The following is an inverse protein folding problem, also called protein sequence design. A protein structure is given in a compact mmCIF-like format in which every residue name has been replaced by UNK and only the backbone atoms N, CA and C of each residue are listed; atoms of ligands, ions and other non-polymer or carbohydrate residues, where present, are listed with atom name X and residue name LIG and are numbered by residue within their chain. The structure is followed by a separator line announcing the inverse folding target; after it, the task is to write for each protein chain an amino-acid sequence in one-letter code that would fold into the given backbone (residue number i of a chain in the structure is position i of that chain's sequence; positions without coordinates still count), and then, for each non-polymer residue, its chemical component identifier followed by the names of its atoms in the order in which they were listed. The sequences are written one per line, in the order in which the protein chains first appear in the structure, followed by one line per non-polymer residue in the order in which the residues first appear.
data_IF_858902673593
#
_entry.id   IF_858902673593
#
_cell.length_a   1.000
_cell.length_b   1.000
_cell.length_c   1.000
_cell.angle_alpha   90.00
_cell.angle_beta   90.00
_cell.angle_gamma   90.00
#
_symmetry.space_group_name_H-M   'P 1'
#
loop_
_entity.id
_entity.type
_entity.pdbx_description
1 polymer ?
#
# COMPACT_ATOMS: atom_id res chain seq x y z
N UNK A 1 59.38 7.54 67.18
CA UNK A 1 59.22 7.15 65.88
C UNK A 1 57.94 8.48 65.48
N UNK A 2 57.76 9.48 65.45
CA UNK A 2 56.71 9.99 66.08
C UNK A 2 56.38 11.29 65.38
N UNK A 3 55.69 12.12 64.45
CA UNK A 3 55.66 13.10 63.87
C UNK A 3 56.12 13.25 62.87
N UNK A 4 55.43 13.12 61.40
CA UNK A 4 55.26 13.84 60.38
C UNK A 4 54.30 14.09 59.82
N UNK A 5 52.99 14.54 61.12
CA UNK A 5 51.92 15.46 60.59
C UNK A 5 51.93 16.49 59.89
N UNK A 6 51.94 16.57 58.67
CA UNK A 6 52.02 17.88 57.71
C UNK A 6 51.27 19.13 58.27
N UNK A 7 52.12 20.11 58.61
CA UNK A 7 51.63 21.06 58.62
C UNK A 7 50.18 21.70 58.53
N UNK A 8 49.25 22.03 59.02
CA UNK A 8 48.11 22.31 58.92
C UNK A 8 48.24 23.24 57.14
N UNK A 9 47.19 23.19 56.21
CA UNK A 9 47.37 24.27 54.94
C UNK A 9 46.67 25.41 55.08
N UNK A 10 47.25 26.69 55.32
CA UNK A 10 46.13 27.73 55.80
C UNK A 10 45.36 28.36 55.02
N UNK A 11 44.18 28.53 55.64
CA UNK A 11 42.63 28.74 55.19
C UNK A 11 42.88 29.08 53.77
N UNK A 12 43.58 30.44 54.29
CA UNK A 12 44.10 31.38 52.68
C UNK A 12 44.38 30.75 51.79
N UNK A 13 45.40 29.96 51.56
CA UNK A 13 45.56 28.99 50.45
C UNK A 13 44.76 27.90 49.91
N UNK A 14 43.69 27.60 50.81
CA UNK A 14 42.44 26.86 50.75
C UNK A 14 41.76 27.56 49.27
N UNK A 15 41.35 28.76 50.14
CA UNK A 15 40.74 29.65 49.18
C UNK A 15 41.19 30.34 48.00
N UNK A 16 42.43 30.60 48.03
CA UNK A 16 42.88 31.23 46.53
C UNK A 16 42.98 29.77 45.52
N UNK A 17 43.24 28.43 45.70
CA UNK A 17 43.45 27.53 44.75
C UNK A 17 41.81 27.32 44.69
N UNK A 18 40.91 27.17 45.69
CA UNK A 18 39.46 26.90 45.27
C UNK A 18 39.00 28.32 44.14
N UNK A 19 39.38 29.61 44.37
CA UNK A 19 39.06 30.57 43.64
C UNK A 19 39.72 29.92 41.76
N UNK A 20 40.80 29.90 42.19
CA UNK A 20 41.80 29.62 40.99
C UNK A 20 41.18 28.49 40.05
N UNK A 21 40.46 27.43 40.66
CA UNK A 21 40.11 25.92 40.14
C UNK A 21 38.35 26.61 39.77
N UNK A 22 38.12 27.41 40.41
CA UNK A 22 36.22 28.03 39.83
C UNK A 22 37.08 29.09 38.86
N UNK A 23 37.63 29.60 38.65
CA UNK A 23 37.69 30.30 37.53
C UNK A 23 38.14 29.78 36.33
N UNK A 24 39.37 28.93 36.40
CA UNK A 24 39.29 27.62 35.35
C UNK A 24 38.06 27.15 34.86
N UNK A 25 37.25 26.65 35.59
CA UNK A 25 36.20 25.79 35.32
C UNK A 25 34.76 26.73 34.40
N UNK A 26 35.09 27.84 35.31
CA UNK A 26 34.17 28.78 34.63
C UNK A 26 34.69 29.51 32.97
N UNK A 27 35.68 29.60 32.84
CA UNK A 27 36.13 29.87 31.43
C UNK A 27 36.32 28.61 30.75
N UNK A 28 36.42 27.55 31.04
CA UNK A 28 36.10 25.92 30.02
C UNK A 28 34.72 26.50 29.92
N UNK A 29 33.71 26.47 30.67
CA UNK A 29 32.41 26.16 30.91
C UNK A 29 31.94 27.24 29.59
N UNK A 30 32.55 28.75 29.83
CA UNK A 30 32.14 29.21 28.75
C UNK A 30 32.69 29.66 26.99
N UNK A 31 33.41 28.66 27.41
CA UNK A 31 34.75 28.41 26.41
C UNK A 31 33.38 27.20 25.70
N UNK A 32 33.48 26.16 26.35
CA UNK A 32 32.42 25.40 25.84
C UNK A 32 30.89 25.78 25.23
N UNK A 33 30.44 26.24 25.83
CA UNK A 33 29.40 27.18 25.67
C UNK A 33 29.15 27.69 24.44
N UNK A 34 29.96 28.58 23.89
CA UNK A 34 30.09 29.41 23.03
C UNK A 34 30.65 28.68 21.64
N UNK A 35 31.57 27.54 21.99
CA UNK A 35 31.95 26.91 20.57
C UNK A 35 30.58 25.96 20.11
N UNK A 36 29.76 25.57 21.18
CA UNK A 36 28.56 24.70 20.94
C UNK A 36 27.48 26.17 20.42
N UNK A 37 27.24 27.02 20.50
CA UNK A 37 26.47 28.29 20.29
C UNK A 37 27.18 28.24 18.40
N UNK A 38 28.17 28.16 18.38
CA UNK A 38 29.06 28.74 16.62
C UNK A 38 28.75 27.52 15.86
N UNK A 39 28.88 26.32 16.61
CA UNK A 39 28.96 25.08 15.56
C UNK A 39 27.43 24.67 15.39
N UNK A 40 26.22 25.04 15.94
CA UNK A 40 25.19 25.51 15.72
C UNK A 40 24.87 26.47 14.86
N UNK A 41 25.31 26.83 14.24
CA UNK A 41 25.42 28.31 13.12
C UNK A 41 25.21 27.63 11.79
N UNK A 42 24.71 28.45 10.36
CA UNK A 42 24.50 27.86 9.18
C UNK A 42 25.99 28.27 8.05
N UNK A 43 26.70 29.05 8.98
CA UNK A 43 27.97 30.21 7.92
C UNK A 43 29.12 29.07 8.81
N UNK A 44 30.19 28.84 7.66
CA UNK A 44 31.17 27.95 7.45
C UNK A 44 31.78 28.83 8.92
N UNK A 45 32.03 30.24 8.43
CA UNK A 45 33.23 31.59 9.49
C UNK A 45 33.03 30.47 10.74
N UNK A 46 31.34 30.78 10.92
CA UNK A 46 31.01 30.77 12.54
C UNK A 46 31.32 29.46 13.37
N UNK A 47 31.28 28.08 11.94
CA UNK A 47 31.22 27.04 12.62
C UNK A 47 33.04 26.51 12.90
N UNK A 48 33.56 27.17 12.10
CA UNK A 48 34.86 27.22 12.08
C UNK A 48 35.11 27.43 13.35
N UNK A 49 34.82 28.59 13.59
CA UNK A 49 35.59 29.23 14.74
C UNK A 49 34.99 28.32 16.13
N UNK A 50 34.14 27.81 16.04
CA UNK A 50 33.36 26.59 17.00
C UNK A 50 34.63 25.75 17.29
N UNK A 51 34.81 25.41 16.05
CA UNK A 51 35.63 23.67 15.79
C UNK A 51 36.94 24.20 16.48
N UNK A 52 37.26 25.54 16.51
CA UNK A 52 38.93 25.86 16.55
C UNK A 52 38.73 26.26 18.25
N UNK A 53 37.97 26.41 19.03
CA UNK A 53 37.67 26.29 20.10
C UNK A 53 37.63 24.93 20.78
N UNK A 54 36.99 24.36 20.39
CA UNK A 54 36.66 22.60 20.66
C UNK A 54 37.57 22.02 19.41
N UNK A 55 38.75 21.87 19.19
CA UNK A 55 38.95 21.01 18.26
C UNK A 55 39.14 19.40 18.68
N UNK A 56 38.44 18.74 19.62
CA UNK A 56 38.41 17.54 20.37
C UNK A 56 36.81 16.62 19.59
N UNK A 57 36.49 17.91 19.76
CA UNK A 57 34.57 17.65 19.39
C UNK A 57 34.51 17.43 18.04
N UNK A 58 34.10 15.77 18.17
CA UNK A 58 33.85 15.14 17.09
C UNK A 58 32.34 15.40 16.39
N UNK A 59 31.46 16.05 16.51
CA UNK A 59 30.61 16.54 16.27
C UNK A 59 30.42 18.04 16.15
N UNK A 60 31.54 17.98 16.49
CA UNK A 60 31.79 19.77 15.52
C UNK A 60 31.96 19.45 14.53
N UNK A 61 33.51 18.95 14.28
CA UNK A 61 34.28 18.42 12.75
C UNK A 61 32.58 18.02 11.93
N UNK A 62 32.14 17.23 12.47
CA UNK A 62 30.92 16.44 11.16
C UNK A 62 30.09 17.54 11.08
N UNK A 63 29.40 18.56 11.85
CA UNK A 63 28.90 19.58 11.52
C UNK A 63 29.55 20.20 10.78
N UNK A 64 30.77 20.84 10.78
CA UNK A 64 31.69 21.60 9.50
C UNK A 64 31.63 21.03 8.43
N UNK A 65 31.65 19.68 8.46
CA UNK A 65 31.51 18.90 7.04
C UNK A 65 30.44 18.98 6.09
N UNK A 66 29.06 19.10 6.79
CA UNK A 66 27.92 19.07 6.44
C UNK A 66 27.55 20.20 6.03
N UNK A 67 27.91 21.43 7.01
CA UNK A 67 27.72 22.99 6.11
C UNK A 67 28.61 23.16 4.70
N UNK A 68 29.76 22.69 4.59
CA UNK A 68 30.28 22.71 3.93
C UNK A 68 29.66 21.89 2.62
N UNK A 69 29.90 21.06 2.74
CA UNK A 69 28.70 20.04 1.63
C UNK A 69 27.45 20.87 1.63
N UNK A 70 26.58 21.26 2.40
CA UNK A 70 25.16 21.88 1.90
C UNK A 70 25.47 23.60 1.17
N UNK A 71 26.96 24.02 1.20
CA UNK A 71 27.01 25.41 0.72
C UNK A 71 26.97 25.34 -0.77
N UNK A 72 25.66 25.46 -1.35
CA UNK A 72 25.22 25.60 -2.66
C UNK A 72 25.87 26.72 -3.80
N UNK A 73 26.42 27.67 -3.24
CA UNK A 73 27.54 28.51 -3.54
C UNK A 73 29.01 28.32 -4.13
N UNK A 74 29.46 27.39 -3.03
CA UNK A 74 31.00 26.71 -3.08
C UNK A 74 30.86 26.07 -2.69
N UNK A 75 30.42 24.52 -2.89
CA UNK A 75 30.40 23.45 -2.23
C UNK A 75 32.10 23.24 -2.63
N UNK A 76 33.01 23.03 -0.94
CA UNK A 76 33.97 22.62 -0.70
C UNK A 76 34.11 20.99 -0.27
N UNK A 77 33.37 20.16 -0.99
CA UNK A 77 33.44 18.63 -0.72
C UNK A 77 34.93 18.18 -0.31
N UNK A 78 36.23 18.42 -1.27
CA UNK A 78 37.38 18.01 -0.51
C UNK A 78 37.62 18.38 0.90
N UNK A 79 37.33 19.27 1.28
CA UNK A 79 37.70 19.87 2.44
C UNK A 79 36.51 19.72 3.66
N UNK A 80 35.35 19.18 3.39
CA UNK A 80 34.46 18.46 3.94
C UNK A 80 34.52 17.02 4.39
N UNK A 81 35.49 16.13 3.39
CA UNK A 81 35.88 14.89 3.75
C UNK A 81 37.12 14.73 4.71
N UNK A 82 37.94 16.02 4.58
CA UNK A 82 38.74 15.79 5.78
C UNK A 82 38.54 16.76 7.01
N UNK A 83 37.23 17.21 7.26
CA UNK A 83 36.72 17.33 8.33
C UNK A 83 36.16 16.20 8.77
N UNK A 84 35.05 15.66 7.81
CA UNK A 84 34.49 14.05 8.57
C UNK A 84 35.72 13.11 8.62
N UNK A 85 36.58 13.05 8.26
CA UNK A 85 37.92 12.35 8.58
C UNK A 85 38.24 12.37 9.84
N UNK A 86 38.57 13.76 10.66
CA UNK A 86 39.15 14.37 11.97
C UNK A 86 37.79 14.04 13.21
N UNK A 87 36.47 13.62 12.68
CA UNK A 87 35.44 13.51 13.11
C UNK A 87 35.39 12.09 13.45
N UNK A 88 35.74 11.19 12.58
CA UNK A 88 35.97 9.90 12.47
C UNK A 88 37.24 9.11 13.31
N UNK A 89 38.14 10.21 13.15
CA UNK A 89 39.21 10.10 14.06
C UNK A 89 39.31 10.11 15.73
N UNK A 90 38.05 10.66 15.48
CA UNK A 90 38.47 11.18 17.81
C UNK A 90 37.10 10.40 17.80
N UNK A 91 36.18 9.74 17.04
CA UNK A 91 34.85 8.57 17.79
C UNK A 91 34.98 7.97 16.87
N UNK A 92 35.90 6.64 16.56
CA UNK A 92 35.83 5.42 15.59
C UNK A 92 34.75 4.54 15.19
N UNK A 93 33.69 4.26 16.36
CA UNK A 93 32.63 3.67 17.17
C UNK A 93 31.42 4.38 16.17
N UNK A 94 31.77 5.53 15.72
CA UNK A 94 30.18 5.95 15.33
C UNK A 94 29.85 5.65 13.96
N UNK A 95 28.95 4.85 13.46
CA UNK A 95 28.06 4.52 11.93
C UNK A 95 28.03 6.04 11.70
N UNK A 96 27.56 6.84 12.56
CA UNK A 96 27.12 8.18 11.67
C UNK A 96 28.52 8.71 10.85
N UNK A 97 29.11 8.96 11.53
CA UNK A 97 30.03 9.55 11.14
C UNK A 97 30.94 9.04 9.81
N UNK A 98 31.21 7.76 9.84
CA UNK A 98 31.46 6.60 8.91
C UNK A 98 30.52 6.65 8.09
N UNK A 99 29.54 7.06 7.96
CA UNK A 99 28.66 7.16 6.93
C UNK A 99 28.53 8.19 6.19
N UNK A 100 28.47 10.03 6.94
CA UNK A 100 28.80 11.23 6.49
C UNK A 100 30.57 11.25 6.15
N UNK A 101 31.33 10.82 6.13
CA UNK A 101 32.67 10.47 5.51
C UNK A 101 32.29 9.32 4.21
N UNK A 102 31.53 8.60 4.25
CA UNK A 102 31.48 7.98 3.33
C UNK A 102 30.75 8.46 1.98
N UNK A 103 29.48 9.27 2.34
CA UNK A 103 28.94 10.71 1.40
C UNK A 103 29.71 11.05 1.18
N UNK A 104 30.70 11.59 1.86
CA UNK A 104 31.42 12.59 1.24
C UNK A 104 32.32 12.20 0.36
N UNK A 105 33.59 10.52 0.71
CA UNK A 105 34.13 10.07 -0.52
C UNK A 105 33.19 10.05 -1.96
N UNK A 106 32.31 9.76 -1.91
CA UNK A 106 31.29 9.33 -2.85
C UNK A 106 31.05 11.20 -3.60
N UNK A 107 31.21 12.31 -3.53
CA UNK A 107 30.92 13.45 -3.61
C UNK A 107 31.82 14.03 -4.42
N UNK A 108 33.20 13.14 -3.89
CA UNK A 108 34.62 13.45 -4.60
C UNK A 108 34.70 12.57 -5.47
N UNK A 109 34.04 11.67 -5.61
CA UNK A 109 34.19 10.69 -6.92
C UNK A 109 35.37 9.48 -6.33
N UNK A 110 35.86 9.47 -4.73
CA UNK A 110 36.56 8.53 -4.35
C UNK A 110 35.60 7.20 -3.85
N UNK A 111 35.56 6.44 -4.76
CA UNK A 111 34.53 5.11 -4.70
C UNK A 111 35.08 3.97 -3.96
N UNK A 112 36.35 3.66 -3.88
CA UNK A 112 37.24 2.68 -3.20
C UNK A 112 36.91 3.30 -1.99
N UNK A 113 36.72 3.99 -1.21
CA UNK A 113 36.78 5.19 -0.27
C UNK A 113 35.43 4.90 0.46
N UNK A 114 35.46 5.44 -0.20
CA UNK A 114 33.35 5.50 -0.09
C UNK A 114 33.12 3.96 0.42
N UNK A 115 33.38 3.28 -0.48
CA UNK A 115 32.90 1.53 -0.07
C UNK A 115 33.46 1.09 1.29
N UNK A 116 34.51 1.55 1.51
CA UNK A 116 35.40 1.03 2.59
C UNK A 116 34.68 1.79 4.23
N UNK A 117 34.53 3.02 3.85
CA UNK A 117 33.37 3.67 4.91
C UNK A 117 32.52 3.55 5.27
N UNK A 118 31.66 2.98 4.47
CA UNK A 118 30.49 2.47 4.52
C UNK A 118 30.56 0.98 5.29
N UNK A 119 31.36 -0.03 4.64
CA UNK A 119 31.82 -1.26 5.12
C UNK A 119 32.01 -0.84 6.99
N UNK A 120 32.83 0.31 6.88
CA UNK A 120 33.36 0.63 8.57
C UNK A 120 31.77 1.18 9.56
N UNK A 121 30.89 2.02 8.87
CA UNK A 121 29.49 2.48 8.99
C UNK A 121 28.79 0.86 9.59
N UNK A 122 28.81 0.14 8.65
CA UNK A 122 28.01 -1.25 8.78
C UNK A 122 28.54 -2.34 10.13
N UNK A 123 30.24 -2.15 10.33
CA UNK A 123 31.13 -2.20 11.04
C UNK A 123 30.60 -2.30 12.87
N UNK A 124 30.15 -0.72 12.62
CA UNK A 124 29.61 0.13 13.94
C UNK A 124 28.67 -0.42 14.04
N UNK A 125 27.83 -0.15 13.69
CA UNK A 125 26.52 -0.53 13.97
C UNK A 125 25.35 -1.29 12.94
N UNK A 126 25.71 -2.52 13.11
CA UNK A 126 24.93 -3.67 12.22
C UNK A 126 23.87 -4.03 12.07
N UNK A 127 22.49 -3.36 13.27
CA UNK A 127 21.55 -3.11 13.32
C UNK A 127 20.90 -1.85 12.78
N UNK A 128 21.82 -0.73 11.92
CA UNK A 128 21.43 0.45 11.57
C UNK A 128 20.49 0.10 10.59
N UNK A 129 19.32 -0.06 9.96
CA UNK A 129 18.64 0.10 8.68
C UNK A 129 18.82 1.41 8.18
N UNK A 130 18.85 2.75 8.89
CA UNK A 130 19.52 3.86 8.22
C UNK A 130 20.76 3.53 7.27
N UNK A 131 21.91 3.01 8.04
CA UNK A 131 23.19 2.64 7.32
C UNK A 131 23.06 1.35 6.29
N UNK A 132 22.33 0.50 6.42
CA UNK A 132 22.05 -0.03 5.62
C UNK A 132 21.07 0.12 4.24
N UNK A 133 20.34 1.21 4.16
CA UNK A 133 19.19 1.61 3.32
C UNK A 133 20.43 2.55 2.41
N UNK A 134 21.37 3.56 3.16
CA UNK A 134 22.16 4.39 2.72
C UNK A 134 22.92 3.59 1.63
N UNK A 135 23.78 2.63 2.65
CA UNK A 135 24.97 1.82 2.01
C UNK A 135 24.26 1.03 0.52
N UNK A 136 23.05 0.62 0.74
CA UNK A 136 22.17 -0.20 -0.02
C UNK A 136 22.37 0.85 -1.65
N UNK A 137 21.74 1.89 -1.39
CA UNK A 137 21.68 2.99 -2.69
C UNK A 137 22.71 3.67 -2.96
N UNK A 138 24.12 3.02 -2.08
CA UNK A 138 25.27 3.97 -2.60
C UNK A 138 25.50 2.82 -3.54
N UNK A 139 25.46 1.52 -3.43
CA UNK A 139 26.00 0.31 -4.42
C UNK A 139 25.13 0.00 -5.71
N UNK A 140 23.63 0.46 -5.27
CA UNK A 140 22.64 0.42 -6.46
C UNK A 140 23.29 1.75 -7.76
N UNK A 141 23.85 2.79 -7.09
CA UNK A 141 24.34 3.85 -7.83
C UNK A 141 24.98 3.36 -8.74
N UNK A 142 26.58 2.59 -7.90
CA UNK A 142 27.69 2.08 -8.58
C UNK A 142 27.10 0.71 -9.22
N UNK A 143 26.00 0.41 -9.73
CA UNK A 143 25.51 -0.93 -10.26
C UNK A 143 25.93 -2.06 -9.75
N UNK A 144 26.09 -2.37 -8.43
CA UNK A 144 26.54 -3.54 -7.56
C UNK A 144 24.95 -4.36 -7.49
N UNK A 145 24.16 -4.36 -8.02
CA UNK A 145 22.86 -4.51 -7.83
C UNK A 145 23.04 -5.82 -6.63
N UNK A 146 23.27 -6.92 -6.43
CA UNK A 146 23.22 -7.81 -5.84
C UNK A 146 23.49 -7.18 -4.47
N UNK A 147 24.64 -6.79 -4.06
CA UNK A 147 24.88 -5.84 -2.97
C UNK A 147 24.22 -5.34 -2.65
N UNK A 148 23.71 -3.94 -3.15
CA UNK A 148 22.62 -3.12 -3.22
C UNK A 148 21.53 -3.85 -2.40
N UNK A 149 20.79 -5.19 -3.22
CA UNK A 149 19.91 -5.67 -2.84
C UNK A 149 19.57 -5.93 -1.40
N UNK A 150 20.70 -7.02 -1.05
CA UNK A 150 20.97 -7.29 0.06
C UNK A 150 21.45 -6.48 1.18
N UNK A 151 22.25 -5.28 1.57
CA UNK A 151 21.90 -3.93 1.94
C UNK A 151 20.67 -3.68 2.22
N UNK A 152 19.67 -3.34 1.01
CA UNK A 152 18.38 -2.70 1.47
C UNK A 152 17.29 -4.37 2.38
N UNK A 153 17.24 -5.61 1.50
CA UNK A 153 17.04 -6.24 2.65
C UNK A 153 17.11 -6.16 4.42
N UNK A 154 18.58 -5.72 4.29
CA UNK A 154 19.05 -5.64 5.81
C UNK A 154 18.40 -4.85 6.51
N UNK A 155 18.33 -3.26 5.68
CA UNK A 155 17.80 -2.45 6.15
C UNK A 155 16.31 -2.06 6.54
N UNK A 156 15.36 -3.49 5.76
CA UNK A 156 14.35 -3.34 6.04
C UNK A 156 13.79 -4.74 7.42
N UNK A 157 14.86 -5.99 7.24
CA UNK A 157 14.88 -7.13 8.50
C UNK A 157 15.01 -5.81 9.97
N UNK A 158 15.77 -5.12 9.77
CA UNK A 158 16.50 -4.28 11.05
C UNK A 158 15.95 -3.43 11.40
N UNK A 159 14.45 -3.01 10.80
CA UNK A 159 13.06 -2.45 11.38
C UNK A 159 12.05 -3.32 11.07
N UNK A 160 12.26 -4.10 12.64
CA UNK A 160 11.14 -5.41 12.76
C UNK A 160 9.85 -5.06 12.60
N UNK A 161 9.34 -3.90 12.43
CA UNK A 161 8.17 -3.26 12.88
C UNK A 161 7.76 -2.18 11.46
N UNK A 162 8.30 -2.06 10.57
CA UNK A 162 8.47 -1.33 9.51
C UNK A 162 7.89 -0.09 10.05
N UNK A 163 8.64 0.86 10.78
CA UNK A 163 8.22 1.51 11.64
C UNK A 163 8.22 2.99 10.83
N UNK A 164 9.24 3.38 9.92
CA UNK A 164 9.05 3.79 8.88
C UNK A 164 7.41 3.58 7.49
N UNK A 165 6.52 3.94 7.61
CA UNK A 165 5.65 3.45 6.28
C UNK A 165 6.60 3.68 4.80
N UNK A 166 7.34 4.30 4.93
CA UNK A 166 7.58 4.96 3.14
C UNK A 166 8.93 3.51 2.72
N UNK A 167 9.26 3.05 3.98
CA UNK A 167 10.82 2.69 3.64
C UNK A 167 10.50 1.19 2.40
N UNK A 168 9.24 0.27 2.65
CA UNK A 168 9.24 -0.71 1.61
C UNK A 168 8.67 -0.43 0.58
N UNK A 169 7.72 0.73 0.17
CA UNK A 169 7.33 0.93 -0.76
C UNK A 169 8.66 2.00 -2.03
N UNK A 170 9.43 2.34 -0.84
CA UNK A 170 11.00 3.44 -1.78
C UNK A 170 11.84 1.75 -2.45
N UNK A 171 11.66 1.00 -1.53
CA UNK A 171 12.12 -0.37 -1.73
C UNK A 171 11.98 -1.06 -2.69
N UNK A 172 10.23 -1.35 -2.84
CA UNK A 172 9.75 -2.29 -3.94
C UNK A 172 10.14 -0.91 -5.44
N UNK A 173 9.60 0.43 -5.29
CA UNK A 173 10.09 0.77 -6.15
C UNK A 173 11.72 1.41 -7.18
N UNK A 174 11.98 1.12 -6.07
CA UNK A 174 13.89 1.50 -6.50
C UNK A 174 14.42 -0.18 -6.68
N UNK A 175 13.83 -0.75 -6.53
CA UNK A 175 14.30 -2.41 -7.04
C UNK A 175 13.40 -2.36 -8.86
N UNK A 176 12.02 -2.61 -8.25
CA UNK A 176 11.33 -2.00 -9.81
C UNK A 176 11.95 -1.61 -10.76
N UNK A 177 12.22 -0.09 -10.61
CA UNK A 177 12.63 0.41 -11.71
C UNK A 177 14.37 -0.13 -12.07
N UNK A 178 14.96 -0.77 -11.26
CA UNK A 178 16.10 -1.88 -11.69
C UNK A 178 15.77 -3.03 -12.70
N UNK A 179 15.51 -4.18 -12.09
CA UNK A 179 15.21 -5.27 -12.58
C UNK A 179 13.75 -5.51 -12.97
N UNK A 180 12.15 -4.73 -12.84
CA UNK A 180 11.13 -5.35 -13.22
C UNK A 180 10.69 -6.85 -13.25
N UNK A 181 11.48 -7.50 -12.12
CA UNK A 181 11.39 -9.36 -12.10
C UNK A 181 10.47 -8.93 -10.03
N UNK A 182 9.73 -9.75 -10.16
CA UNK A 182 8.98 -9.69 -9.06
C UNK A 182 9.71 -10.91 -7.95
N UNK A 183 10.68 -11.52 -8.64
CA UNK A 183 11.36 -13.13 -7.86
C UNK A 183 12.91 -12.02 -7.61
N UNK A 184 13.01 -11.22 -7.55
CA UNK A 184 14.25 -10.42 -7.32
C UNK A 184 13.66 -9.60 -6.17
N UNK A 185 12.69 -8.82 -6.07
CA UNK A 185 11.97 -8.42 -5.08
C UNK A 185 11.00 -9.21 -3.91
N UNK A 186 10.80 -10.71 -4.19
CA UNK A 186 10.72 -11.90 -3.54
C UNK A 186 11.97 -12.23 -2.63
N UNK A 187 12.88 -13.02 -3.12
CA UNK A 187 13.72 -13.50 -2.91
C UNK A 187 14.93 -12.89 -2.42
N UNK A 188 15.93 -11.38 -2.45
CA UNK A 188 16.73 -10.53 -2.75
C UNK A 188 15.89 -9.58 -1.48
N UNK A 189 14.70 -8.79 -1.89
CA UNK A 189 14.68 -7.69 -0.82
C UNK A 189 13.65 -7.89 0.27
N UNK A 190 12.56 -8.35 -0.37
CA UNK A 190 11.54 -8.43 0.72
C UNK A 190 11.73 -9.42 2.24
N UNK A 191 11.25 -8.64 3.37
CA UNK A 191 11.68 -9.75 4.41
C UNK A 191 9.89 -10.30 4.39
N UNK A 192 10.18 -11.80 4.71
CA UNK A 192 8.99 -12.92 4.65
C UNK A 192 8.03 -12.51 6.42
N UNK A 193 7.46 -11.04 5.79
CA UNK A 193 6.61 -10.38 6.09
C UNK A 193 5.36 -9.66 5.41
N UNK A 194 3.73 -10.20 5.71
CA UNK A 194 2.61 -9.84 5.67
C UNK A 194 2.05 -8.20 4.74
N UNK A 195 2.89 -7.66 6.34
CA UNK A 195 2.87 -6.19 6.00
C UNK A 195 3.88 -5.66 4.03
N UNK A 196 4.82 -6.08 4.68
CA UNK A 196 5.28 -5.86 4.02
C UNK A 196 5.40 -6.06 1.88
N UNK A 197 4.59 -7.71 2.25
CA UNK A 197 3.77 -7.93 0.77
C UNK A 197 2.67 -7.31 0.63
N UNK A 198 2.01 -7.01 1.46
CA UNK A 198 0.73 -6.12 1.05
C UNK A 198 1.08 -4.87 0.45
N UNK A 199 2.19 -4.20 0.91
CA UNK A 199 2.71 -2.71 0.84
C UNK A 199 3.33 -2.99 -0.35
N UNK A 200 4.01 -3.95 -0.97
CA UNK A 200 4.45 -4.24 -2.49
C UNK A 200 3.38 -4.95 -3.46
N UNK A 201 2.23 -5.55 -3.24
CA UNK A 201 1.00 -5.72 -3.88
C UNK A 201 0.19 -4.05 -3.87
N UNK A 202 0.08 -3.26 -3.23
CA UNK A 202 -0.02 -2.15 -3.09
C UNK A 202 0.81 -1.34 -4.36
N UNK A 203 1.67 -1.26 -4.68
CA UNK A 203 2.78 -0.79 -5.45
C UNK A 203 2.42 -1.31 -7.37
N UNK A 204 2.41 -2.73 -6.84
CA UNK A 204 2.22 -3.36 -8.34
C UNK A 204 0.39 -3.00 -8.67
N UNK A 205 -0.05 -2.67 -7.61
CA UNK A 205 -1.83 -2.53 -8.50
C UNK A 205 -1.05 -0.87 -8.98
N UNK A 206 -1.05 0.07 -7.83
CA UNK A 206 -0.60 1.70 -8.65
C UNK A 206 0.07 1.41 -9.72
N UNK A 207 0.88 0.70 -10.10
CA UNK A 207 1.76 0.85 -11.44
C UNK A 207 0.99 -0.59 -12.57
N UNK A 208 -0.31 -1.19 -12.51
CA UNK A 208 -0.96 -1.81 -13.05
C UNK A 208 -0.27 -3.00 -13.62
N UNK A 209 0.66 -3.80 -12.35
CA UNK A 209 1.37 -5.08 -12.99
C UNK A 209 0.58 -6.04 -12.45
N UNK A 210 -0.41 -6.92 -13.09
CA UNK A 210 -1.17 -8.00 -12.31
C UNK A 210 -0.03 -9.01 -12.50
N UNK A 211 0.73 -8.88 -12.73
CA UNK A 211 1.43 -10.60 -12.89
C UNK A 211 2.54 -10.50 -11.63
N UNK A 212 2.86 -9.26 -11.33
CA UNK A 212 3.54 -9.14 -10.23
C UNK A 212 3.05 -9.28 -9.14
N UNK A 213 1.51 -8.59 -9.01
CA UNK A 213 0.76 -8.71 -7.81
C UNK A 213 0.83 -10.29 -7.64
N UNK A 214 0.40 -10.85 -8.32
CA UNK A 214 -0.03 -12.05 -8.33
C UNK A 214 1.34 -12.93 -7.80
N UNK A 215 2.53 -13.06 -7.99
CA UNK A 215 3.43 -13.27 -7.58
C UNK A 215 3.72 -13.04 -6.29
N UNK A 216 3.42 -11.76 -6.18
CA UNK A 216 3.58 -11.24 -4.10
C UNK A 216 2.42 -11.67 -3.37
N UNK A 217 1.30 -12.35 -4.13
CA UNK A 217 0.18 -12.75 -3.53
C UNK A 217 0.28 -14.49 -3.25
N UNK A 218 0.92 -15.06 -4.35
CA UNK A 218 0.81 -16.19 -3.77
C UNK A 218 2.33 -16.88 -2.52
N UNK A 219 3.00 -16.10 -2.88
CA UNK A 219 4.01 -15.30 -1.72
C UNK A 219 3.81 -15.28 0.15
N UNK A 220 2.68 -14.26 -0.42
CA UNK A 220 2.04 -13.76 1.32
C UNK A 220 1.17 -14.94 1.44
N UNK A 221 0.32 -15.51 0.69
CA UNK A 221 -0.09 -17.07 1.31
C UNK A 221 0.65 -18.00 1.82
N UNK A 222 1.57 -18.17 1.23
CA UNK A 222 2.63 -19.41 1.76
C UNK A 222 3.16 -19.02 3.01
N UNK A 223 2.90 -17.74 3.81
CA UNK A 223 3.27 -17.24 5.44
C UNK A 223 2.03 -18.29 5.84
N UNK A 224 1.25 -19.08 5.49
CA UNK A 224 0.02 -19.61 6.70
C UNK A 224 -0.48 -18.00 7.26
N UNK A 225 -0.75 -17.47 7.55
CA UNK A 225 -1.35 -16.13 8.32
C UNK A 225 -2.97 -15.83 7.82
N UNK A 226 -3.96 -15.74 8.45
CA UNK A 226 -4.46 -14.99 8.09
C UNK A 226 -5.05 -13.71 7.69
N UNK A 227 -5.37 -13.74 6.38
CA UNK A 227 -5.56 -12.35 5.36
C UNK A 227 -7.02 -11.59 6.03
N UNK A 228 -6.87 -10.58 6.17
CA UNK A 228 -8.47 -9.45 6.19
C UNK A 228 -8.78 -9.11 4.76
N UNK A 229 -10.10 -9.76 4.60
CA UNK A 229 -10.62 -10.06 2.89
C UNK A 229 -10.23 -8.80 2.34
N UNK A 230 -10.51 -7.79 2.81
CA UNK A 230 -10.27 -5.88 2.51
C UNK A 230 -9.31 -5.77 1.68
N UNK A 231 -7.91 -6.66 2.33
CA UNK A 231 -6.90 -6.25 2.05
C UNK A 231 -6.41 -7.19 0.44
N UNK A 232 -7.85 -8.06 -0.03
CA UNK A 232 -8.00 -8.46 -1.01
C UNK A 232 -8.19 -7.34 -2.69
N UNK A 233 -8.90 -6.63 -1.58
CA UNK A 233 -10.01 -5.61 -3.49
C UNK A 233 -9.17 -5.13 -3.82
N UNK A 234 -7.86 -4.57 -3.05
CA UNK A 234 -7.11 -4.17 -4.91
C UNK A 234 -6.46 -4.29 -5.87
N UNK A 235 -5.82 -5.86 -5.47
CA UNK A 235 -5.57 -6.61 -6.27
C UNK A 235 -6.57 -7.39 -7.12
N UNK A 236 -7.48 -7.80 -6.44
CA UNK A 236 -8.83 -8.28 -7.54
C UNK A 236 -9.27 -7.15 -8.27
N UNK A 237 -9.68 -5.79 -7.83
CA UNK A 237 -9.88 -4.82 -8.77
C UNK A 237 -9.00 -4.33 -10.01
N UNK A 238 -7.39 -4.84 -9.53
CA UNK A 238 -6.36 -4.76 -10.39
C UNK A 238 -6.83 -5.43 -11.95
N UNK A 239 -7.33 -7.39 -11.57
CA UNK A 239 -7.70 -8.41 -12.13
C UNK A 239 -8.99 -8.16 -12.76
N UNK A 240 -9.65 -7.55 -12.34
CA UNK A 240 -11.00 -6.99 -13.64
C UNK A 240 -10.59 -6.36 -14.72
N UNK A 241 -9.72 -5.00 -13.83
CA UNK A 241 -9.25 -4.11 -14.70
C UNK A 241 -8.53 -4.95 -16.19
N UNK A 242 -7.81 -5.58 -15.98
CA UNK A 242 -6.77 -6.41 -16.49
C UNK A 242 -7.14 -7.30 -17.05
N UNK A 243 -8.87 -7.39 -17.30
CA UNK A 243 -9.45 -8.77 -17.74
C UNK A 243 -9.53 -9.89 -17.74
N UNK A 244 -8.45 -10.41 -16.03
CA UNK A 244 -8.16 -11.65 -15.57
C UNK A 244 -8.91 -12.38 -15.00
N UNK A 245 -10.36 -12.65 -15.20
CA UNK A 245 -11.20 -13.53 -14.68
C UNK A 245 -10.64 -14.98 -14.04
N UNK A 246 -9.76 -15.78 -14.91
CA UNK A 246 -9.54 -16.64 -14.04
C UNK A 246 -8.87 -16.91 -12.55
N UNK A 247 -7.93 -15.47 -12.80
CA UNK A 247 -6.55 -15.18 -11.81
C UNK A 247 -7.81 -14.68 -10.28
N UNK A 248 -8.53 -14.08 -10.79
CA UNK A 248 -9.64 -12.87 -10.16
C UNK A 248 -10.30 -14.11 -8.88
N UNK A 249 -10.75 -15.07 -9.94
CA UNK A 249 -11.67 -16.38 -8.95
C UNK A 249 -10.93 -17.23 -8.26
N UNK A 250 -9.69 -17.10 -8.67
CA UNK A 250 -8.60 -17.90 -7.73
C UNK A 250 -8.32 -17.16 -6.74
N UNK A 251 -8.17 -15.92 -6.82
CA UNK A 251 -7.89 -15.02 -6.11
C UNK A 251 -8.70 -14.70 -5.10
N UNK A 252 -10.03 -14.65 -5.18
CA UNK A 252 -11.54 -14.78 -4.62
C UNK A 252 -11.54 -15.48 -3.70
N UNK A 253 -11.00 -16.86 -3.83
CA UNK A 253 -11.37 -18.05 -3.17
C UNK A 253 -10.25 -18.50 -2.33
N UNK A 254 -9.26 -18.45 -2.59
CA UNK A 254 -7.66 -17.60 -1.82
C UNK A 254 -8.11 -16.90 -0.31
N UNK A 255 -8.38 -15.67 -0.78
CA UNK A 255 -8.57 -14.75 -0.23
C UNK A 255 -9.73 -15.25 1.29
N UNK A 256 -10.90 -15.81 0.34
CA UNK A 256 -11.72 -16.39 1.36
C UNK A 256 -11.04 -17.23 2.43
N UNK A 257 -10.69 -18.07 2.18
CA UNK A 257 -9.89 -19.35 2.78
C UNK A 257 -9.27 -18.78 3.67
N UNK A 258 -8.10 -17.51 3.26
CA UNK A 258 -7.42 -17.35 4.03
C UNK A 258 -7.70 -16.48 5.45
N UNK A 259 -8.85 -15.72 4.94
CA UNK A 259 -10.16 -14.92 6.31
C UNK A 259 -10.72 -15.90 6.81
N UNK A 260 -10.49 -17.09 6.68
CA UNK A 260 -11.92 -18.54 7.41
C UNK A 260 -12.98 -18.24 7.04
N UNK A 261 -13.23 -17.58 5.95
CA UNK A 261 -14.82 -17.33 5.39
C UNK A 261 -15.31 -19.01 4.70
N UNK A 262 -16.80 -19.27 4.25
CA UNK A 262 -16.91 -20.28 3.64
C UNK A 262 -16.62 -19.69 2.12
N UNK A 263 -15.99 -20.87 1.58
CA UNK A 263 -15.04 -20.63 0.11
C UNK A 263 -15.15 -22.25 -0.62
N UNK A 264 -15.93 -22.91 -0.01
CA UNK A 264 -16.86 -24.37 -1.30
C UNK A 264 -17.59 -23.72 -2.03
N UNK A 265 -17.49 -24.76 -2.99
CA UNK A 265 -18.27 -24.25 -3.83
C UNK A 265 -19.77 -24.37 -3.76
N UNK A 266 -20.54 -23.61 -4.06
CA UNK A 266 -21.91 -23.29 -3.38
C UNK A 266 -22.94 -24.57 -3.82
N UNK A 267 -23.59 -25.22 -3.07
CA UNK A 267 -24.48 -26.18 -3.26
C UNK A 267 -25.33 -25.58 -4.77
N UNK A 268 -25.14 -24.59 -5.07
CA UNK A 268 -26.10 -23.89 -6.69
C UNK A 268 -24.51 -24.15 -7.36
N UNK A 269 -24.76 -24.45 -8.76
CA UNK A 269 -23.41 -24.16 -9.96
C UNK A 269 -23.80 -22.66 -10.06
N UNK A 270 -24.16 -21.78 -9.34
CA UNK A 270 -23.92 -20.56 -9.53
C UNK A 270 -22.98 -19.78 -9.33
N UNK A 271 -22.63 -18.23 -10.50
CA UNK A 271 -21.30 -17.95 -10.42
C UNK A 271 -21.48 -16.43 -9.41
N UNK A 272 -22.67 -16.05 -9.47
CA UNK A 272 -22.97 -14.90 -8.39
C UNK A 272 -22.69 -15.74 -7.59
N UNK A 273 -22.26 -14.37 -6.61
CA UNK A 273 -21.69 -14.27 -5.04
C UNK A 273 -22.50 -13.95 -4.20
N UNK A 274 -22.85 -14.26 -3.30
CA UNK A 274 -24.32 -13.74 -2.28
C UNK A 274 -25.53 -12.99 -3.06
N UNK A 275 -26.10 -14.10 -4.00
CA UNK A 275 -27.17 -14.02 -4.80
C UNK A 275 -28.22 -14.32 -3.99
N UNK A 276 -28.35 -14.69 -2.96
CA UNK A 276 -29.35 -15.04 -2.01
C UNK A 276 -29.33 -13.74 -0.93
N UNK A 277 -28.30 -12.96 -1.20
CA UNK A 277 -28.30 -11.69 0.14
C UNK A 277 -28.45 -12.12 1.34
N UNK A 278 -27.76 -13.32 1.56
CA UNK A 278 -27.50 -13.71 3.33
C UNK A 278 -26.68 -13.05 3.90
N UNK A 279 -25.70 -11.92 3.60
CA UNK A 279 -24.16 -11.36 3.90
C UNK A 279 -24.93 -9.89 3.66
N UNK A 280 -24.41 -8.70 4.14
CA UNK A 280 -24.40 -8.07 3.74
C UNK A 280 -23.68 -6.94 2.79
N UNK A 281 -23.39 -6.33 2.00
CA UNK A 281 -22.68 -6.09 0.79
C UNK A 281 -20.94 -5.76 1.34
N UNK A 282 -19.90 -6.79 0.40
CA UNK A 282 -18.45 -5.93 1.03
C UNK A 282 -18.20 -4.81 0.14
N UNK A 283 -19.23 -4.37 -0.96
CA UNK A 283 -18.71 -3.30 -1.67
C UNK A 283 -17.32 -3.33 -2.10
N UNK A 284 -16.84 -4.38 -2.52
CA UNK A 284 -15.50 -5.03 -3.04
C UNK A 284 -15.14 -6.27 -3.24
N UNK A 285 -14.60 -6.71 -3.75
CA UNK A 285 -13.61 -8.17 -4.23
C UNK A 285 -14.48 -8.50 -5.54
N UNK A 286 -15.27 -9.28 -5.17
CA UNK A 286 -16.40 -10.53 -6.15
C UNK A 286 -17.90 -10.61 -5.55
N UNK A 287 -18.14 -9.38 -4.67
CA UNK A 287 -19.37 -9.00 -4.14
C UNK A 287 -19.74 -8.21 -4.41
N UNK A 288 -21.38 -7.77 -4.57
CA UNK A 288 -22.16 -6.76 -4.94
C UNK A 288 -21.31 -5.05 -3.88
N UNK A 289 -21.63 -4.16 -5.23
CA UNK A 289 -21.36 -3.00 -4.76
C UNK A 289 -22.48 -1.89 -4.78
N UNK A 290 -22.65 -1.16 -4.02
CA UNK A 290 -23.86 -0.19 -3.73
C UNK A 290 -23.30 1.61 -3.37
N UNK A 291 -22.98 2.37 -3.73
CA UNK A 291 -22.67 3.43 -3.54
C UNK A 291 -24.16 4.31 -2.35
N UNK A 292 -23.54 4.14 -0.96
CA UNK A 292 -24.28 4.77 -0.38
C UNK A 292 -24.80 6.25 -0.06
N UNK A 293 -23.92 7.12 -0.90
CA UNK A 293 -23.87 8.30 -1.58
C UNK A 293 -25.21 8.66 -2.32
N UNK A 294 -26.15 8.10 -3.02
CA UNK A 294 -26.78 7.80 -4.05
C UNK A 294 -27.86 8.68 -3.38
N UNK A 295 -28.05 9.38 -3.88
CA UNK A 295 -29.34 10.41 -3.53
C UNK A 295 -30.84 9.85 -4.66
N UNK A 296 -31.89 9.68 -3.57
CA UNK A 296 -33.07 9.64 -4.37
C UNK A 296 -33.11 7.65 -4.53
N UNK A 297 -32.11 6.97 -3.73
CA UNK A 297 -32.52 5.53 -4.14
C UNK A 297 -31.40 5.10 -2.39
N UNK A 298 -32.14 4.26 -2.26
CA UNK A 298 -31.49 3.63 -0.66
C UNK A 298 -32.10 1.97 -0.87
N UNK A 299 -31.00 1.23 -0.11
CA UNK A 299 -31.19 -0.09 0.25
C UNK A 299 -31.52 -0.98 1.57
N UNK A 300 -31.89 -1.59 1.55
CA UNK A 300 -32.11 -2.52 2.91
C UNK A 300 -32.26 -4.15 2.38
N UNK A 301 -32.31 -4.96 4.11
CA UNK A 301 -32.58 -6.54 3.54
C UNK A 301 -33.63 -6.44 4.56
N UNK A 302 -34.74 -7.32 3.26
CA UNK A 302 -35.96 -8.34 3.78
C UNK A 302 -35.92 -9.87 3.77
N UNK A 303 -37.22 -10.36 4.39
CA UNK A 303 -37.22 -11.73 4.19
C UNK A 303 -37.42 -12.03 2.75
N UNK A 304 -36.81 -13.15 2.38
CA UNK A 304 -36.40 -13.95 1.22
C UNK A 304 -37.76 -14.13 0.42
N UNK A 305 -37.37 -14.21 -0.85
CA UNK A 305 -39.06 -14.59 -1.43
C UNK A 305 -39.33 -15.69 -1.20
N UNK A 306 -41.12 -16.27 -1.16
CA UNK A 306 -41.03 -17.32 -1.38
C UNK A 306 -40.70 -18.53 -1.65
N UNK A 307 -40.17 -19.69 -1.14
CA UNK A 307 -39.69 -20.70 -2.06
C UNK A 307 -37.65 -20.47 -2.23
N UNK A 308 -37.19 -19.56 -1.52
CA UNK A 308 -36.40 -18.92 -1.66
C UNK A 308 -35.34 -18.89 -0.02
N UNK A 309 -33.89 -19.23 -0.15
CA UNK A 309 -33.46 -19.19 1.14
C UNK A 309 -32.92 -17.54 1.18
N UNK A 310 -32.38 -17.48 2.11
CA UNK A 310 -31.22 -15.73 2.42
C UNK A 310 -32.37 -14.95 2.84
N UNK A 311 -32.09 -13.78 1.87
CA UNK A 311 -32.81 -12.35 2.25
C UNK A 311 -33.67 -11.95 0.45
N UNK A 312 -33.84 -10.60 0.91
CA UNK A 312 -34.21 -10.13 -0.22
C UNK A 312 -33.35 -8.77 -0.26
N UNK A 313 -32.74 -8.26 -1.11
CA UNK A 313 -32.43 -6.95 -1.08
C UNK A 313 -33.71 -6.13 -1.48
N UNK A 314 -33.65 -4.77 -0.81
CA UNK A 314 -35.08 -4.16 -0.73
C UNK A 314 -33.94 -2.91 -1.56
N UNK A 315 -34.95 -1.90 -2.53
CA UNK A 315 -34.60 -0.75 -3.03
C UNK A 315 -35.92 0.11 -2.86
N UNK A 316 -35.94 1.18 -2.47
CA UNK A 316 -36.55 2.14 -2.17
C UNK A 316 -36.44 3.57 -2.69
N UNK A 317 -37.15 4.13 -3.40
CA UNK A 317 -37.14 5.04 -3.95
C UNK A 317 -37.73 6.49 -3.97
N UNK A 318 -37.27 7.50 -3.24
CA UNK A 318 -38.13 8.56 -3.04
C UNK A 318 -38.78 9.51 -3.59
N UNK A 319 -39.23 9.68 -5.25
CA UNK A 319 -39.69 10.36 -5.87
C UNK A 319 -39.10 11.68 -6.09
N UNK A 320 -37.75 11.84 -5.20
CA UNK A 320 -37.63 13.17 -5.97
C UNK A 320 -36.54 13.69 -7.21
N UNK A 321 -35.69 12.50 -7.86
CA UNK A 321 -34.87 11.84 -8.53
C UNK A 321 -35.22 11.36 -10.05
N UNK A 322 -34.93 12.09 -11.08
CA UNK A 322 -34.90 11.32 -12.08
C UNK A 322 -33.47 10.53 -12.19
N UNK A 323 -33.27 9.40 -11.69
CA UNK A 323 -32.63 8.87 -11.50
C UNK A 323 -31.76 7.65 -12.37
N UNK A 324 -30.39 7.74 -12.83
CA UNK A 324 -29.84 7.17 -13.63
C UNK A 324 -29.45 5.95 -12.78
N UNK A 325 -30.06 4.28 -12.29
CA UNK A 325 -28.99 4.13 -11.46
C UNK A 325 -28.67 2.81 -12.51
N UNK A 326 -27.37 2.33 -11.97
CA UNK A 326 -26.42 1.23 -12.38
C UNK A 326 -25.76 0.21 -11.13
N UNK A 327 -26.31 0.13 -10.35
CA UNK A 327 -26.14 -0.31 -8.74
C UNK A 327 -27.55 -1.03 -8.28
N UNK A 328 -27.21 -2.06 -7.62
CA UNK A 328 -26.16 -3.22 -7.04
C UNK A 328 -25.92 -3.46 -8.23
N UNK A 329 -24.28 -3.38 -8.17
CA UNK A 329 -23.43 -4.11 -9.51
C UNK A 329 -22.28 -4.74 -8.68
N UNK A 330 -22.11 -6.54 -9.74
CA UNK A 330 -21.55 -7.40 -9.15
C UNK A 330 -20.49 -7.89 -10.79
N UNK A 331 -19.50 -7.64 -10.48
CA UNK A 331 -18.41 -8.28 -11.26
C UNK A 331 -18.09 -9.69 -11.65
N UNK A 332 -18.86 -11.08 -12.69
CA UNK A 332 -18.60 -12.01 -12.02
C UNK A 332 -17.40 -12.65 -13.49
N UNK A 333 -16.48 -13.16 -13.33
CA UNK A 333 -15.44 -13.84 -13.47
C UNK A 333 -16.24 -15.12 -14.36
N UNK A 334 -15.96 -15.05 -15.90
CA UNK A 334 -16.83 -16.10 -16.77
C UNK A 334 -15.69 -16.53 -17.44
N UNK A 335 -15.92 -17.99 -18.61
CA UNK A 335 -15.57 -18.50 -19.15
C UNK A 335 -15.86 -17.88 -20.95
N UNK A 336 -15.26 -17.72 -21.66
CA UNK A 336 -14.73 -17.06 -22.89
C UNK A 336 -15.86 -18.33 -23.80
N UNK A 337 -16.53 -17.82 -25.20
CA UNK A 337 -17.49 -18.53 -25.88
C UNK A 337 -18.76 -19.38 -25.51
N UNK A 338 -19.07 -19.31 -23.94
CA UNK A 338 -19.48 -19.74 -22.77
C UNK A 338 -21.01 -19.50 -22.97
N UNK A 339 -22.16 -20.26 -23.10
CA UNK A 339 -23.51 -19.30 -22.96
C UNK A 339 -23.81 -19.72 -21.26
N UNK A 340 -24.41 -18.90 -20.63
CA UNK A 340 -24.88 -18.29 -19.47
C UNK A 340 -26.28 -18.21 -19.50
N UNK A 341 -26.82 -18.71 -18.25
CA UNK A 341 -28.34 -18.59 -18.37
C UNK A 341 -28.20 -17.61 -16.79
N UNK A 342 -28.83 -16.36 -16.52
CA UNK A 342 -29.50 -15.60 -15.65
C UNK A 342 -30.61 -15.49 -15.03
N UNK A 343 -30.89 -15.66 -13.97
CA UNK A 343 -32.27 -15.65 -12.92
C UNK A 343 -32.13 -14.70 -11.87
N UNK A 344 -32.95 -14.41 -11.52
CA UNK A 344 -33.72 -13.29 -10.41
C UNK A 344 -35.26 -13.44 -10.37
N UNK A 345 -35.21 -13.10 -9.10
CA UNK A 345 -36.81 -13.20 -8.64
C UNK A 345 -36.88 -11.48 -8.59
N UNK A 346 -38.02 -11.02 -8.99
CA UNK A 346 -38.06 -9.05 -8.86
C UNK A 346 -39.63 -9.04 -8.29
N UNK A 347 -39.92 -8.48 -7.16
CA UNK A 347 -41.15 -8.00 -6.66
C UNK A 347 -41.09 -6.23 -7.23
N UNK A 348 -42.49 -5.66 -7.38
CA UNK A 348 -41.94 -4.12 -7.08
C UNK A 348 -43.25 -3.58 -6.48
N UNK A 349 -43.77 -2.59 -5.82
CA UNK A 349 -44.59 -2.08 -5.52
C UNK A 349 -44.61 -0.55 -5.92
N UNK A 350 -45.42 -0.13 -6.38
CA UNK A 350 -46.00 1.35 -7.07
C UNK A 350 -44.58 2.00 -7.79
N UNK A 351 -44.15 1.54 -8.34
CA UNK A 351 -42.81 1.93 -9.08
C UNK A 351 -43.90 3.05 -10.46
N UNK A 352 -43.63 4.59 -10.09
CA UNK A 352 -43.85 5.63 -11.06
C UNK A 352 -42.92 5.45 -12.42
N UNK A 353 -43.50 6.08 -13.50
CA UNK A 353 -42.38 6.65 -14.62
C UNK A 353 -43.13 5.26 -15.77
N UNK A 354 -42.31 5.65 -17.11
CA UNK A 354 -42.22 4.56 -18.20
C UNK A 354 -41.14 3.89 -18.26
N UNK A 355 -39.92 4.42 -17.14
CA UNK A 355 -38.80 3.52 -17.04
C UNK A 355 -38.62 3.37 -15.49
N UNK A 356 -38.76 1.89 -15.72
CA UNK A 356 -38.96 1.21 -13.79
C UNK A 356 -37.49 0.67 -13.72
N UNK A 357 -37.47 -0.77 -13.08
CA UNK A 357 -36.46 -1.46 -12.90
C UNK A 357 -36.21 -2.94 -13.79
N UNK A 358 -35.12 -3.18 -14.51
CA UNK A 358 -34.57 -4.35 -14.90
C UNK A 358 -33.11 -4.60 -14.90
N UNK A 359 -32.67 -5.54 -15.11
CA UNK A 359 -30.95 -6.09 -15.07
C UNK A 359 -30.66 -5.66 -16.35
N UNK A 360 -29.47 -5.42 -16.16
CA UNK A 360 -28.11 -4.98 -17.15
C UNK A 360 -27.21 -6.55 -17.25
N UNK A 361 -27.03 -7.09 -17.57
CA UNK A 361 -25.59 -7.60 -18.48
C UNK A 361 -24.70 -7.54 -19.63
N UNK A 362 -23.83 -7.23 -19.26
CA UNK A 362 -23.12 -6.43 -20.05
C UNK A 362 -21.25 -6.75 -20.08
N UNK A 363 -20.33 -6.86 -20.60
CA UNK A 363 -18.60 -7.23 -20.95
C UNK A 363 -18.30 -6.08 -20.28
N UNK A 364 -17.90 -5.64 -18.81
CA UNK A 364 -17.60 -4.20 -18.71
C UNK A 364 -16.17 -3.74 -19.54
N UNK A 365 -15.28 -4.72 -20.18
CA UNK A 365 -13.89 -4.68 -20.62
C UNK A 365 -14.09 -4.39 -22.14
N UNK A 366 -14.70 -4.87 -22.81
CA UNK A 366 -14.80 -4.94 -24.58
C UNK A 366 -16.15 -4.09 -24.63
N UNK A 367 -17.24 -3.56 -23.68
CA UNK A 367 -18.67 -2.90 -24.35
C UNK A 367 -19.17 -3.43 -25.30
N UNK A 368 -19.12 -4.97 -25.32
CA UNK A 368 -20.09 -5.88 -26.33
C UNK A 368 -21.03 -6.35 -25.31
N UNK A 369 -22.02 -7.03 -26.72
CA UNK A 369 -23.26 -7.66 -26.21
C UNK A 369 -24.14 -7.44 -24.83
N UNK A 370 -24.73 -5.99 -24.81
CA UNK A 370 -26.04 -6.23 -23.65
C UNK A 370 -26.52 -6.87 -23.81
N UNK A 371 -27.57 -7.07 -22.65
CA UNK A 371 -28.94 -8.00 -22.49
C UNK A 371 -29.15 -7.02 -21.66
N UNK A 372 -30.47 -6.54 -21.83
CA UNK A 372 -31.06 -6.28 -20.74
C UNK A 372 -32.32 -6.92 -20.61
N UNK A 373 -32.77 -7.48 -19.57
CA UNK A 373 -34.43 -8.05 -19.22
C UNK A 373 -35.40 -7.03 -19.12
N UNK A 374 -36.48 -7.76 -19.22
CA UNK A 374 -37.62 -6.59 -19.45
C UNK A 374 -37.76 -5.61 -18.01
N UNK A 375 -38.41 -4.38 -18.87
CA UNK A 375 -38.69 -3.28 -17.71
C UNK A 375 -39.64 -3.34 -17.02
N UNK A 376 -39.43 -3.52 -15.67
CA UNK A 376 -40.52 -3.31 -14.72
C UNK A 376 -41.36 -2.26 -13.91
N UNK A 377 -42.70 -1.80 -14.11
CA UNK A 377 -43.26 -0.82 -13.70
C UNK A 377 -44.33 -0.78 -12.96
N UNK A 378 -44.79 0.20 -12.36
CA UNK A 378 -46.43 -0.33 -11.25
C UNK A 378 -45.91 -1.13 -10.09
N UNK A 379 -46.87 -2.11 -10.00
CA UNK A 379 -46.60 -3.53 -8.85
C UNK A 379 -47.08 -4.87 -9.56
N UNK A 380 -45.68 -5.29 -8.95
CA UNK A 380 -46.14 -6.84 -9.63
C UNK A 380 -45.55 -7.97 -8.31
N UNK A 381 -46.04 -8.97 -8.10
CA UNK A 381 -45.83 -9.69 -7.57
C UNK A 381 -44.22 -10.30 -7.53
N UNK A 382 -43.84 -11.41 -6.91
CA UNK A 382 -42.79 -11.80 -7.22
C UNK A 382 -42.97 -12.82 -8.78
N UNK A 383 -41.67 -12.00 -9.16
CA UNK A 383 -41.73 -12.54 -10.88
C UNK A 383 -40.80 -12.97 -11.37
N UNK A 384 -40.27 -14.13 -12.06
CA UNK A 384 -39.23 -14.86 -12.58
C UNK A 384 -38.68 -13.35 -13.64
N UNK A 385 -37.32 -13.87 -13.53
CA UNK A 385 -36.54 -12.68 -14.67
C UNK A 385 -35.13 -13.50 -14.79
N UNK A 386 -35.54 -14.14 -16.47
CA UNK A 386 -34.66 -14.59 -17.28
C UNK A 386 -34.18 -13.83 -18.23
N UNK A 387 -32.54 -14.48 -18.26
CA UNK A 387 -31.95 -13.70 -19.81
C UNK A 387 -30.73 -14.83 -19.99
N UNK A 388 -30.88 -15.42 -21.49
CA UNK A 388 -29.10 -16.20 -21.46
C UNK A 388 -28.44 -15.18 -22.14
N UNK A 389 -27.37 -15.97 -21.80
CA UNK A 389 -26.31 -14.49 -22.73
C UNK A 389 -24.86 -15.30 -22.93
N UNK A 390 -24.31 -15.26 -24.20
CA UNK A 390 -22.88 -16.12 -25.13
C UNK A 390 -21.65 -15.14 -25.11
N UNK A 391 -21.53 -15.41 -23.70
CA UNK A 391 -19.82 -14.60 -23.97
C UNK A 391 -19.18 -14.94 -25.25
N UNK A 392 -18.72 -13.62 -25.32
CA UNK A 392 -17.76 -13.61 -26.58
C UNK A 392 -16.25 -14.17 -26.10
N UNK A 393 -15.32 -14.64 -27.66
CA UNK A 393 -13.69 -15.24 -26.95
C UNK A 393 -13.20 -14.33 -26.11
N UNK A 394 -13.40 -13.31 -26.19
CA UNK A 394 -12.96 -12.20 -25.26
C UNK A 394 -13.15 -11.63 -24.32
N UNK A 395 -14.43 -12.43 -23.64
CA UNK A 395 -15.05 -11.93 -22.77
C UNK A 395 -14.92 -12.80 -21.04
N UNK A 396 -13.67 -12.36 -20.53
CA UNK A 396 -13.83 -13.07 -19.14
C UNK A 396 -13.99 -12.34 -18.14
N UNK A 397 -15.49 -11.99 -18.27
CA UNK A 397 -15.75 -10.68 -17.13
C UNK A 397 -17.65 -10.43 -17.20
N UNK A 398 -18.40 -10.69 -16.77
CA UNK A 398 -19.74 -10.53 -17.02
C UNK A 398 -20.51 -9.16 -15.61
N UNK A 399 -20.66 -8.11 -15.96
CA UNK A 399 -21.18 -7.13 -14.87
C UNK A 399 -22.91 -7.63 -14.95
N UNK A 400 -22.95 -7.50 -13.78
CA UNK A 400 -24.49 -7.32 -13.61
C UNK A 400 -24.91 -6.33 -12.25
N UNK A 401 -25.92 -5.95 -13.40
CA UNK A 401 -26.46 -4.33 -12.51
C UNK A 401 -27.75 -4.50 -12.49
N UNK A 402 -28.52 -3.60 -11.15
CA UNK A 402 -29.50 -3.50 -11.57
C UNK A 402 -29.70 -1.75 -12.04
N UNK A 403 -30.77 -1.69 -13.60
CA UNK A 403 -30.82 -0.79 -13.67
C UNK A 403 -31.66 -0.17 -14.22
N UNK A 404 -31.79 1.03 -13.76
CA UNK A 404 -33.17 2.47 -14.25
C UNK A 404 -32.80 2.98 -15.32
N UNK A 405 -32.88 3.03 -16.55
CA UNK A 405 -32.27 4.15 -17.45
C UNK A 405 -33.54 5.48 -16.81
N UNK A 406 -32.81 6.98 -16.97
CA UNK A 406 -33.55 8.28 -16.72
C UNK A 406 -34.50 8.68 -17.59
N UNK A 407 -36.16 8.86 -17.22
CA UNK A 407 -37.39 9.06 -18.26
C UNK A 407 -36.84 10.58 -19.10
N UNK A 408 -37.69 10.41 -20.25
CA UNK A 408 -37.83 11.88 -21.11
C UNK A 408 -38.51 12.72 -20.59
N UNK A 409 -40.29 11.83 -19.98
CA UNK A 409 -41.03 12.26 -19.96
C UNK A 409 -41.12 13.28 -18.58
N UNK A 410 -42.06 14.65 -18.88
CA UNK A 410 -41.94 15.18 -17.30
C UNK A 410 -42.37 14.52 -16.12
N UNK A 411 -43.25 13.61 -16.56
CA UNK A 411 -43.23 12.23 -14.78
C UNK A 411 -42.39 11.81 -14.68
N UNK A 412 -40.79 12.05 -14.68
CA UNK A 412 -39.46 10.91 -14.52
C UNK A 412 -38.99 11.04 -13.17
N UNK A 413 -39.54 11.23 -12.76
CA UNK A 413 -39.00 10.92 -11.08
C UNK A 413 -39.74 9.55 -10.29
N UNK A 414 -38.57 9.08 -9.83
CA UNK A 414 -39.21 7.71 -9.98
C UNK A 414 -39.13 7.04 -8.13
N UNK A 415 -40.11 6.94 -7.92
CA UNK A 415 -40.75 6.69 -6.85
C UNK A 415 -41.40 4.77 -6.51
N UNK A 416 -41.41 4.62 -5.11
CA UNK A 416 -41.99 3.42 -4.97
C UNK A 416 -40.72 2.36 -4.43
N UNK A 417 -40.92 1.12 -4.55
CA UNK A 417 -39.89 -0.22 -4.12
C UNK A 417 -39.79 -1.11 -4.61
N UNK A 418 -38.74 -2.01 -5.10
CA UNK A 418 -38.04 -3.24 -5.52
C UNK A 418 -37.98 -3.63 -4.27
N UNK A 419 -37.88 -5.35 -4.66
CA UNK A 419 -37.57 -6.51 -4.09
C UNK A 419 -36.62 -7.23 -5.08
N UNK A 420 -35.20 -7.72 -4.86
CA UNK A 420 -35.02 -8.75 -5.81
C UNK A 420 -34.11 -9.55 -4.54
N UNK A 421 -34.61 -10.97 -5.49
CA UNK A 421 -33.69 -11.97 -4.71
C UNK A 421 -33.23 -13.45 -5.32
N UNK A 422 -32.90 -14.59 -4.91
CA UNK A 422 -32.53 -15.60 -5.54
C UNK A 422 -31.62 -15.25 -6.87
N UNK A 423 -30.82 -13.86 -6.71
CA UNK A 423 -30.05 -14.19 -8.07
C UNK A 423 -29.07 -15.35 -8.60
N UNK A 424 -29.28 -15.20 -9.52
CA UNK A 424 -27.73 -16.51 -9.89
C UNK A 424 -27.71 -16.10 -11.74
N UNK A 425 -26.73 -16.85 -11.65
CA UNK A 425 -25.80 -16.58 -13.43
C UNK A 425 -24.93 -18.48 -13.42
N UNK A 426 -25.47 -18.95 -13.93
CA UNK A 426 -25.46 -20.30 -14.42
C UNK A 426 -24.73 -21.12 -15.48
N UNK A 427 -23.69 -21.25 -15.75
CA UNK A 427 -23.50 -22.12 -17.25
C UNK A 427 -24.44 -22.90 -17.45
N UNK A 428 -25.01 -23.21 -19.01
CA UNK A 428 -25.90 -23.64 -19.91
C UNK A 428 -25.18 -24.53 -20.71
N UNK A 429 -24.70 -26.12 -20.22
CA UNK A 429 -24.18 -26.49 -21.26
C UNK A 429 -25.24 -26.68 -22.40
N UNK A 430 -24.82 -26.35 -23.21
CA UNK A 430 -25.55 -26.26 -24.36
C UNK A 430 -25.90 -27.29 -25.33
N UNK A 431 -27.55 -27.48 -25.22
CA UNK A 431 -27.81 -28.06 -26.54
C UNK A 431 -27.83 -27.41 -27.96
N UNK A 432 -26.74 -27.90 -28.88
CA UNK A 432 -26.08 -27.29 -29.76
C UNK A 432 -27.54 -26.69 -30.86
N UNK A 433 -28.00 -25.54 -31.18
CA UNK A 433 -28.81 -25.28 -32.05
C UNK A 433 -29.46 -26.01 -33.08
N UNK A 434 -30.64 -26.36 -32.85
CA UNK A 434 -31.31 -27.18 -34.37
C UNK A 434 -30.98 -26.58 -35.63
N UNK A 435 -30.23 -27.41 -36.56
CA UNK A 435 -29.41 -26.73 -38.15
C UNK A 435 -30.59 -26.18 -38.54
N UNK A 436 -30.52 -24.93 -38.91
CA UNK A 436 -31.57 -24.14 -39.87
C UNK A 436 -30.59 -24.96 -41.27
N UNK A 437 -31.71 -25.38 -41.69
CA UNK A 437 -31.40 -26.17 -43.32
C UNK A 437 -32.31 -24.87 -43.56
#
# INVERSE_FOLDING_TARGET
MEDSLGKPIPRKAVLLVSCFVAAILTYQAIRIWVADYLVHKDRIDQVERGVALESENAAAWERLGRVREADLANPDSAAAVADFQKAVARVPLSAQYWMDLAIGYESVGNIPAAREAFGRARAAYPASSIVAWVYGNFLLRQGDNDAGFAQINHALQADPRLSDPKLVPLAVSRVWHLSQDANVLLNQVLPPDQDAYFQAIDFMVENRQPTAALLIWQRLLSLGKPVELRRSFPILWLLIESDLGADASRVWREALAAAGLPHDEPASPSLIWNGDFARDFLNGGLDWRWNSSLVGASIGFEAAPPSSEGRSLRLDFSGGENLNLMEPQQFVPVEPSRRYHFHALLKTEGLTTENGISFLISDPNHGAAVVATENFTGTHSWTPVDADYTTTPATHFMSIQVRRAPSRLFDNKLSGTAWIGDVSLTPSDGAEPPDTK
#
